data_IF_483464870631
#
_entry.id   IF_483464870631
#
_cell.length_a   1.000
_cell.length_b   1.000
_cell.length_c   1.000
_cell.angle_alpha   90.00
_cell.angle_beta   90.00
_cell.angle_gamma   90.00
#
_symmetry.space_group_name_H-M   'P 1'
#
loop_
_entity.id
_entity.type
_entity.pdbx_description
1 polymer ?
#
# COMPACT_ATOMS: atom_id res chain seq x y z
N UNK A 1 19.00 18.83 2.59
CA UNK A 1 18.24 18.58 3.68
C UNK A 1 16.91 19.53 3.26
N UNK A 2 15.96 18.25 3.68
CA UNK A 2 13.95 18.65 3.67
C UNK A 2 14.02 19.90 4.93
N UNK A 3 13.89 20.86 4.81
CA UNK A 3 13.75 22.18 5.37
C UNK A 3 12.27 22.02 6.40
N UNK A 4 12.95 21.18 7.40
CA UNK A 4 12.07 20.78 8.50
C UNK A 4 10.69 21.95 8.97
N UNK A 5 10.93 23.33 8.25
CA UNK A 5 9.70 24.60 8.30
C UNK A 5 8.34 24.35 7.23
N UNK A 6 8.90 23.45 6.06
CA UNK A 6 8.17 23.19 4.96
C UNK A 6 7.11 21.94 5.74
N UNK A 7 7.29 20.74 5.96
CA UNK A 7 6.53 19.80 6.51
C UNK A 7 5.53 19.62 7.68
N UNK A 8 5.76 21.19 8.65
CA UNK A 8 4.59 21.32 9.20
C UNK A 8 3.47 21.94 8.47
N UNK A 9 4.14 22.72 7.32
CA UNK A 9 2.91 23.92 6.71
C UNK A 9 2.63 22.72 5.55
N UNK A 10 2.77 21.94 5.05
CA UNK A 10 2.26 20.45 4.00
C UNK A 10 1.53 19.71 4.61
N UNK A 11 1.62 19.68 6.01
CA UNK A 11 0.40 18.36 6.51
C UNK A 11 -0.80 19.12 7.35
N UNK A 12 -1.52 18.55 6.62
CA UNK A 12 -3.11 18.76 7.01
C UNK A 12 -3.28 19.40 8.39
N UNK A 13 -4.13 20.24 9.02
CA UNK A 13 -4.00 20.69 10.06
C UNK A 13 -4.45 19.39 11.01
N UNK A 14 -3.91 18.76 12.66
CA UNK A 14 -4.83 17.59 12.77
C UNK A 14 -5.60 18.16 13.67
N UNK A 15 -6.80 17.75 13.89
CA UNK A 15 -8.23 18.29 14.15
C UNK A 15 -8.20 17.76 15.99
N UNK A 16 -7.04 16.68 15.97
CA UNK A 16 -6.80 16.14 17.46
C UNK A 16 -6.10 16.20 17.68
N UNK A 17 -4.67 16.88 17.69
CA UNK A 17 -3.30 16.45 17.75
C UNK A 17 -2.63 15.16 17.96
N UNK A 18 -3.31 14.58 16.78
CA UNK A 18 -2.78 13.25 16.70
C UNK A 18 -1.09 13.06 16.02
N UNK A 19 -1.24 13.89 14.84
CA UNK A 19 0.15 13.92 14.51
C UNK A 19 1.27 14.75 14.79
N UNK A 20 0.64 16.07 16.01
CA UNK A 20 1.89 16.56 16.52
C UNK A 20 2.95 16.17 16.96
N UNK A 21 2.55 14.62 17.99
CA UNK A 21 4.00 14.24 17.99
C UNK A 21 5.18 13.46 17.22
N UNK A 22 4.74 13.01 16.08
CA UNK A 22 5.23 12.38 15.30
C UNK A 22 6.27 13.47 14.39
N UNK A 23 5.21 15.01 14.04
CA UNK A 23 6.18 16.10 13.09
C UNK A 23 7.32 16.76 14.19
N UNK A 24 7.12 16.53 16.03
CA UNK A 24 7.96 16.92 16.58
C UNK A 24 9.34 16.15 16.64
N UNK A 25 8.93 14.13 16.38
CA UNK A 25 10.39 13.50 15.83
C UNK A 25 10.96 14.06 15.06
N UNK A 26 10.37 13.56 13.97
CA UNK A 26 10.36 14.20 12.82
C UNK A 26 11.29 15.86 12.35
N UNK A 27 11.47 16.84 13.14
CA UNK A 27 12.00 18.36 13.27
C UNK A 27 12.88 18.09 13.94
N UNK A 28 12.96 17.33 15.19
CA UNK A 28 14.02 16.69 15.93
C UNK A 28 15.07 15.73 15.35
N UNK A 29 14.87 15.23 14.36
CA UNK A 29 15.28 14.16 13.97
C UNK A 29 16.74 14.73 12.85
N UNK A 30 18.02 13.98 12.95
CA UNK A 30 19.23 14.49 11.78
C UNK A 30 18.78 14.19 11.24
N UNK A 31 18.28 12.88 10.77
CA UNK A 31 17.80 11.82 9.96
C UNK A 31 16.61 10.75 10.27
N UNK A 32 16.78 9.49 9.09
CA UNK A 32 15.44 9.10 9.02
C UNK A 32 15.41 7.79 10.11
N UNK A 33 16.84 7.33 10.20
CA UNK A 33 17.30 6.52 11.30
C UNK A 33 17.63 6.88 12.89
N UNK A 34 17.21 8.05 13.02
CA UNK A 34 17.41 8.73 14.71
C UNK A 34 15.61 8.99 14.58
N UNK A 35 15.17 9.17 13.52
CA UNK A 35 13.55 9.49 13.98
C UNK A 35 13.12 8.03 13.89
N UNK A 36 13.24 7.03 13.60
CA UNK A 36 13.20 5.48 13.72
C UNK A 36 13.05 4.86 15.36
N UNK A 37 14.74 5.90 15.31
CA UNK A 37 15.02 5.29 16.92
C UNK A 37 14.10 6.04 18.30
N UNK A 38 13.79 7.09 17.87
CA UNK A 38 12.66 8.13 18.88
C UNK A 38 11.46 7.00 18.43
N UNK A 39 10.79 6.69 17.72
CA UNK A 39 9.74 5.67 17.44
C UNK A 39 9.79 4.29 17.80
N UNK A 40 10.99 3.78 18.43
CA UNK A 40 10.91 2.40 18.95
C UNK A 40 10.15 1.79 19.34
N UNK A 41 9.18 2.57 20.36
CA UNK A 41 8.10 1.93 21.55
C UNK A 41 7.00 2.03 20.61
N UNK A 42 7.04 2.70 19.52
CA UNK A 42 5.67 1.98 18.57
C UNK A 42 5.24 1.36 18.19
N UNK A 43 4.25 0.49 18.14
CA UNK A 43 4.20 -0.94 17.28
C UNK A 43 4.94 -1.21 15.75
N UNK A 44 5.15 -0.23 15.02
CA UNK A 44 6.12 -0.15 14.21
C UNK A 44 7.29 -0.01 14.33
N UNK A 45 8.19 0.27 15.35
CA UNK A 45 8.82 0.76 15.71
C UNK A 45 10.02 -0.21 15.37
N UNK A 46 9.88 -1.71 15.22
CA UNK A 46 10.79 -2.72 15.04
C UNK A 46 10.84 -3.01 13.71
N UNK A 47 10.00 -2.75 13.08
CA UNK A 47 10.09 -2.53 11.49
C UNK A 47 10.85 -1.80 10.72
N UNK A 48 10.89 -0.31 11.57
CA UNK A 48 11.93 0.43 11.25
C UNK A 48 13.24 0.18 11.68
N UNK A 49 13.65 0.06 12.77
CA UNK A 49 14.89 -0.32 13.33
C UNK A 49 15.62 -1.46 12.72
N UNK A 50 14.91 -2.25 11.83
CA UNK A 50 14.93 -3.33 11.31
C UNK A 50 16.02 -3.14 9.81
N UNK A 51 15.48 -2.04 9.18
CA UNK A 51 16.02 -1.74 7.91
C UNK A 51 17.39 -1.38 7.87
N UNK A 52 18.19 -1.68 7.01
CA UNK A 52 19.88 -1.72 7.14
C UNK A 52 20.28 0.18 6.89
N UNK A 53 21.37 0.07 7.24
CA UNK A 53 21.43 1.48 7.62
C UNK A 53 21.69 2.57 6.81
N UNK A 54 21.80 2.18 5.68
CA UNK A 54 22.16 2.82 3.91
C UNK A 54 20.58 2.44 3.39
N UNK A 55 19.75 2.74 4.38
CA UNK A 55 17.89 2.53 3.65
C UNK A 55 17.43 3.93 3.57
N UNK A 56 16.87 4.10 2.18
CA UNK A 56 16.30 5.33 1.41
C UNK A 56 14.83 5.13 2.04
N UNK A 57 14.35 6.68 2.19
CA UNK A 57 12.71 6.48 2.26
C UNK A 57 11.88 5.77 2.12
N UNK A 58 12.06 5.29 0.77
CA UNK A 58 10.95 4.03 0.43
C UNK A 58 10.89 2.76 1.14
N UNK A 59 12.03 2.64 1.19
CA UNK A 59 13.17 1.11 2.62
C UNK A 59 11.52 1.17 3.75
N UNK A 60 11.41 2.40 4.48
CA UNK A 60 10.41 2.82 5.52
C UNK A 60 9.28 3.10 5.07
N UNK A 61 9.00 3.54 4.00
CA UNK A 61 7.40 3.88 3.73
C UNK A 61 7.01 1.94 3.34
N UNK A 62 7.60 1.30 2.63
CA UNK A 62 7.35 -0.05 2.41
C UNK A 62 7.23 -0.75 3.68
N UNK A 63 8.05 -0.62 4.76
CA UNK A 63 7.80 -1.47 5.88
C UNK A 63 6.91 -0.40 7.02
N UNK A 64 6.64 0.51 6.53
CA UNK A 64 5.28 0.98 7.44
C UNK A 64 3.70 0.12 6.81
N UNK A 65 4.51 0.27 5.54
CA UNK A 65 2.34 -0.19 4.65
C UNK A 65 2.76 -1.59 5.20
N UNK A 66 3.62 -2.25 4.73
CA UNK A 66 3.71 -3.42 5.61
C UNK A 66 3.44 -3.86 6.92
N UNK A 67 3.94 -3.01 7.96
CA UNK A 67 3.13 -3.47 9.57
C UNK A 67 2.38 -2.45 8.90
N UNK A 68 1.40 -1.88 8.68
CA UNK A 68 -0.01 -1.28 8.66
C UNK A 68 -0.76 -2.30 8.24
N UNK A 69 -0.76 -2.85 6.92
CA UNK A 69 -1.66 -4.23 6.81
C UNK A 69 -1.43 -5.48 7.73
N UNK A 70 -0.46 -5.80 7.67
CA UNK A 70 -0.27 -6.43 8.82
C UNK A 70 -0.71 -6.90 9.95
N UNK A 71 -1.13 -5.37 10.60
CA UNK A 71 -1.62 -5.00 11.79
C UNK A 71 -2.99 -5.30 11.61
N UNK A 72 -3.18 -4.47 10.99
CA UNK A 72 -4.82 -4.13 10.33
C UNK A 72 -5.71 -5.97 10.28
N UNK A 73 -4.72 -6.49 9.39
CA UNK A 73 -5.49 -7.63 9.11
C UNK A 73 -5.63 -8.68 10.35
N UNK A 74 -4.58 -8.31 11.06
CA UNK A 74 -4.81 -9.14 12.65
C UNK A 74 -5.66 -8.78 13.07
N UNK A 75 -5.75 -7.13 13.87
CA UNK A 75 -6.81 -6.46 14.31
C UNK A 75 -8.10 -7.19 13.81
N UNK A 76 -8.59 -7.12 12.91
CA UNK A 76 -9.33 -7.60 12.42
C UNK A 76 -10.12 -9.15 12.62
N UNK A 77 -8.92 -9.91 13.14
CA UNK A 77 -9.78 -11.51 12.96
C UNK A 77 -10.31 -11.97 12.19
N UNK A 78 -11.14 -13.21 12.18
CA UNK A 78 -11.72 -13.81 11.08
C UNK A 78 -12.95 -13.84 11.21
N UNK A 79 -13.64 -13.78 12.27
CA UNK A 79 -15.36 -13.80 12.99
C UNK A 79 -15.68 -12.29 12.72
N UNK A 80 -16.98 -12.63 12.28
CA UNK A 80 -17.80 -11.18 12.14
C UNK A 80 -18.19 -11.38 10.75
N UNK A 81 -19.41 -10.27 10.17
CA UNK A 81 -19.18 -9.89 8.41
C UNK A 81 -18.82 -8.75 8.19
N UNK A 82 -18.90 -7.82 9.57
CA UNK A 82 -18.18 -6.56 9.29
C UNK A 82 -16.66 -7.06 9.10
N UNK A 83 -16.08 -7.83 9.67
CA UNK A 83 -14.48 -8.08 9.72
C UNK A 83 -13.97 -8.65 8.50
N UNK A 84 -14.93 -9.40 7.69
CA UNK A 84 -15.10 -9.95 6.67
C UNK A 84 -14.72 -9.40 5.34
N UNK A 85 -15.54 -8.22 5.78
CA UNK A 85 -15.95 -7.08 4.38
C UNK A 85 -14.79 -6.13 4.75
N UNK A 86 -13.98 -5.79 5.58
CA UNK A 86 -13.03 -4.98 5.86
C UNK A 86 -11.59 -5.71 5.59
N UNK A 87 -11.87 -6.67 5.72
CA UNK A 87 -10.33 -7.07 4.91
C UNK A 87 -10.77 -7.80 3.33
N UNK A 88 -12.20 -7.71 2.41
CA UNK A 88 -12.33 -7.97 1.47
C UNK A 88 -11.55 -6.07 1.09
N UNK A 89 -11.48 -4.97 1.71
CA UNK A 89 -11.20 -3.62 1.21
C UNK A 89 -9.76 -3.96 1.54
N UNK A 90 -9.14 -4.03 2.58
CA UNK A 90 -7.46 -4.27 2.65
C UNK A 90 -7.22 -5.41 1.80
N UNK A 91 -7.24 -6.26 1.31
CA UNK A 91 -7.30 -6.80 0.40
C UNK A 91 -6.94 -6.26 -0.87
N UNK A 92 -7.64 -5.71 -1.01
CA UNK A 92 -8.14 -4.63 -2.53
C UNK A 92 -6.82 -3.73 -2.24
N UNK A 93 -6.72 -2.96 -1.32
CA UNK A 93 -5.51 -2.12 -1.29
C UNK A 93 -4.40 -2.55 -0.93
N UNK A 94 -3.91 -3.72 -0.47
CA UNK A 94 -3.19 -4.61 -0.69
C UNK A 94 -2.63 -5.33 -2.60
N UNK A 95 -3.82 -5.85 -3.12
CA UNK A 95 -3.51 -5.93 -4.36
C UNK A 95 -3.10 -4.73 -5.43
N UNK A 96 -3.75 -3.45 -5.37
CA UNK A 96 -3.23 -2.36 -5.85
C UNK A 96 -1.96 -1.89 -5.53
N UNK A 97 -1.22 -2.02 -3.72
CA UNK A 97 -0.06 -1.42 -3.68
C UNK A 97 1.04 -2.85 -4.44
N UNK A 98 0.34 -3.87 -4.78
CA UNK A 98 1.61 -4.51 -5.03
C UNK A 98 1.61 -4.80 -6.57
N UNK A 99 0.54 -4.50 -7.28
CA UNK A 99 0.62 -3.94 -8.70
C UNK A 99 1.49 -2.46 -9.05
N UNK A 100 1.29 -1.85 -8.21
CA UNK A 100 2.21 -0.48 -8.23
C UNK A 100 3.97 -1.02 -8.30
N UNK A 101 3.78 -1.54 -7.07
CA UNK A 101 5.31 -2.05 -6.57
C UNK A 101 6.04 -2.30 -7.78
N UNK A 102 4.99 -3.78 -8.28
CA UNK A 102 5.93 -4.68 -10.04
C UNK A 102 5.97 -3.48 -10.72
N UNK A 103 4.79 -2.38 -10.80
CA UNK A 103 5.03 -1.79 -12.09
C UNK A 103 6.19 -0.61 -11.55
N UNK A 104 6.63 0.08 -11.14
CA UNK A 104 7.47 0.97 -10.38
C UNK A 104 9.32 0.13 -10.69
N UNK A 105 8.89 -1.12 -10.09
CA UNK A 105 10.16 -1.70 -10.09
C UNK A 105 11.00 -2.13 -11.35
N UNK A 106 9.41 -3.04 -12.25
CA UNK A 106 10.22 -3.00 -13.68
C UNK A 106 10.80 -1.41 -14.14
N UNK A 107 10.51 -0.66 -13.75
CA UNK A 107 10.97 0.40 -14.39
C UNK A 107 12.11 1.03 -14.21
N UNK A 108 12.50 0.64 -13.02
CA UNK A 108 14.18 0.11 -12.30
C UNK A 108 15.27 -0.42 -12.68
N UNK A 109 14.72 -2.03 -13.30
CA UNK A 109 15.17 -2.88 -13.24
C UNK A 109 15.31 -3.83 -12.62
N UNK A 110 14.37 -3.74 -11.09
CA UNK A 110 14.28 -4.42 -9.83
C UNK A 110 13.73 -6.08 -9.79
N UNK A 111 14.05 -6.79 -9.71
CA UNK A 111 13.64 -8.18 -9.90
C UNK A 111 14.19 -9.47 -8.44
N UNK A 112 13.82 -10.34 -8.19
CA UNK A 112 14.09 -11.36 -7.44
C UNK A 112 13.46 -11.08 -5.90
N UNK A 113 14.61 -11.15 -4.97
CA UNK A 113 14.47 -10.94 -3.41
C UNK A 113 14.12 -9.30 -3.46
N UNK A 114 14.89 -8.26 -4.17
CA UNK A 114 14.17 -7.03 -3.67
C UNK A 114 13.13 -7.04 -4.06
N UNK A 115 12.62 -7.55 -5.03
CA UNK A 115 10.96 -6.90 -5.21
C UNK A 115 10.19 -7.74 -4.33
N UNK A 116 10.44 -8.81 -4.26
CA UNK A 116 9.70 -9.45 -2.99
C UNK A 116 9.83 -9.27 -1.70
N UNK A 117 10.81 -7.95 -1.23
CA UNK A 117 11.05 -7.50 0.39
C UNK A 117 9.75 -6.04 0.09
N UNK A 118 9.06 -5.86 -1.52
CA UNK A 118 8.36 -5.02 -1.51
C UNK A 118 6.69 -5.35 -1.20
N UNK A 119 6.74 -6.35 -1.90
CA UNK A 119 5.08 -6.99 -1.94
C UNK A 119 4.92 -7.03 -0.82
N UNK A 120 3.86 -7.17 -0.41
CA UNK A 120 2.85 -7.02 0.98
C UNK A 120 1.63 -8.68 0.44
N UNK A 121 1.73 -9.43 1.58
CA UNK A 121 1.15 -10.75 1.70
C UNK A 121 -0.51 -10.16 2.20
N UNK A 122 -1.46 -11.11 1.51
CA UNK A 122 -2.56 -10.72 2.02
C UNK A 122 -3.85 -10.50 0.60
N UNK A 123 -3.52 -9.75 -0.43
CA UNK A 123 -3.97 -9.43 -1.47
C UNK A 123 -4.70 -10.67 -2.06
N UNK A 124 -5.70 -10.51 -2.68
CA UNK A 124 -6.42 -11.48 -3.31
C UNK A 124 -6.23 -11.92 -4.86
N UNK A 125 -6.15 -11.17 -5.36
CA UNK A 125 -5.70 -11.08 -6.84
C UNK A 125 -4.12 -11.92 -7.11
N UNK A 126 -3.54 -11.34 -6.15
CA UNK A 126 -2.10 -11.85 -5.76
C UNK A 126 -1.65 -12.42 -4.65
N UNK A 127 -2.41 -13.74 -4.57
CA UNK A 127 -2.15 -14.68 -3.26
C UNK A 127 -0.59 -14.80 -2.88
N UNK A 128 0.05 -14.65 -1.75
CA UNK A 128 0.87 -15.24 -1.11
C UNK A 128 1.61 -16.42 -2.02
N UNK A 129 1.42 -17.36 -2.67
CA UNK A 129 1.78 -18.31 -3.35
C UNK A 129 2.16 -17.58 -4.60
N UNK A 130 1.81 -16.71 -5.44
CA UNK A 130 2.25 -16.10 -6.35
C UNK A 130 3.40 -14.88 -6.26
N UNK A 131 3.02 -14.58 -5.23
CA UNK A 131 4.11 -13.57 -4.86
C UNK A 131 5.61 -13.62 -5.13
N UNK A 132 6.38 -15.11 -4.99
CA UNK A 132 7.67 -15.02 -5.39
C UNK A 132 7.80 -15.59 -6.93
N UNK A 133 6.98 -15.95 -7.47
CA UNK A 133 6.60 -16.41 -9.07
C UNK A 133 6.72 -14.40 -9.57
N UNK A 134 5.98 -13.76 -8.81
CA UNK A 134 5.76 -12.27 -9.24
C UNK A 134 7.31 -11.89 -9.04
N UNK A 135 7.98 -11.93 -8.19
CA UNK A 135 8.61 -11.13 -7.77
C UNK A 135 10.29 -11.55 -8.82
N UNK A 136 10.35 -13.17 -8.95
CA UNK A 136 11.11 -13.83 -10.30
C UNK A 136 11.02 -13.36 -11.49
N UNK A 137 9.24 -13.02 -12.12
CA UNK A 137 9.46 -12.69 -13.32
C UNK A 137 9.08 -11.21 -13.33
N UNK A 138 8.61 -10.60 -12.44
CA UNK A 138 8.39 -9.24 -12.89
C UNK A 138 7.08 -8.96 -13.32
N UNK A 139 7.00 -8.18 -14.26
CA UNK A 139 5.49 -7.44 -14.51
C UNK A 139 4.88 -8.86 -15.19
N UNK A 140 5.63 -9.06 -16.32
CA UNK A 140 4.97 -10.19 -16.92
C UNK A 140 4.35 -11.06 -15.85
N UNK A 141 5.08 -11.97 -15.33
CA UNK A 141 4.23 -12.62 -14.49
C UNK A 141 3.72 -12.35 -13.60
N UNK A 142 3.19 -10.84 -12.83
CA UNK A 142 2.07 -10.64 -12.31
C UNK A 142 0.83 -10.16 -13.88
N UNK A 143 1.34 -9.50 -15.03
CA UNK A 143 0.03 -10.11 -15.98
C UNK A 143 -0.43 -11.59 -16.17
N UNK A 144 0.12 -11.97 -15.78
CA UNK A 144 0.01 -13.90 -16.44
C UNK A 144 -1.01 -13.93 -14.74
N UNK A 145 -0.50 -13.81 -13.48
CA UNK A 145 -1.44 -13.90 -12.57
C UNK A 145 -2.95 -13.11 -13.10
N UNK A 146 -2.69 -11.94 -13.40
CA UNK A 146 -4.01 -11.23 -13.42
C UNK A 146 -5.08 -11.85 -14.91
N UNK A 147 -4.43 -11.94 -15.48
CA UNK A 147 -5.26 -12.35 -16.60
C UNK A 147 -5.87 -13.91 -15.93
N UNK A 148 -5.44 -14.76 -15.02
CA UNK A 148 -6.17 -16.05 -15.10
C UNK A 148 -7.34 -15.55 -14.29
N UNK A 149 -7.14 -14.42 -13.31
CA UNK A 149 -8.54 -13.83 -12.41
C UNK A 149 -9.83 -13.46 -13.44
N UNK A 150 -10.30 -14.41 -13.59
CA UNK A 150 -12.14 -13.93 -14.11
C UNK A 150 -12.62 -12.91 -13.84
N UNK A 151 -12.54 -12.26 -12.52
CA UNK A 151 -13.19 -11.37 -11.79
C UNK A 151 -12.10 -10.21 -11.98
N UNK A 152 -10.99 -10.29 -12.36
CA UNK A 152 -10.05 -8.80 -12.63
C UNK A 152 -10.05 -8.13 -14.31
N UNK A 153 -10.65 -7.05 -14.20
CA UNK A 153 -10.28 -6.91 -15.84
C UNK A 153 -9.64 -6.38 -16.57
N UNK A 154 -8.85 -7.57 -16.71
CA UNK A 154 -7.35 -7.18 -17.33
C UNK A 154 -7.59 -6.04 -18.80
N UNK A 155 -8.62 -6.40 -19.64
CA UNK A 155 -8.68 -5.12 -21.21
C UNK A 155 -8.64 -4.04 -20.86
N UNK A 156 -9.52 -3.10 -19.68
CA UNK A 156 -9.51 -2.01 -19.13
C UNK A 156 -8.02 -1.82 -18.07
N UNK A 157 -7.36 -2.83 -17.62
CA UNK A 157 -5.98 -2.56 -16.95
C UNK A 157 -4.66 -2.56 -17.98
N UNK A 158 -4.82 -3.34 -18.86
CA UNK A 158 -4.27 -3.43 -20.18
C UNK A 158 -4.31 -1.82 -20.99
N UNK A 159 -5.69 -0.96 -21.43
CA UNK A 159 -5.82 -0.29 -21.56
C UNK A 159 -4.87 0.94 -21.10
N UNK A 160 -5.09 1.00 -19.55
CA UNK A 160 -4.75 1.95 -18.60
C UNK A 160 -3.11 2.28 -18.42
N UNK A 161 -2.46 0.60 -18.64
CA UNK A 161 -0.78 0.25 -18.72
C UNK A 161 -0.41 1.47 -20.13
N UNK A 162 -1.28 0.76 -21.34
CA UNK A 162 -0.70 1.48 -22.28
C UNK A 162 -0.55 3.10 -22.12
N UNK A 163 -1.97 3.45 -21.75
CA UNK A 163 -1.99 4.95 -21.93
C UNK A 163 -0.33 5.66 -20.63
N UNK A 164 -0.23 4.67 -19.56
CA UNK A 164 0.86 5.16 -18.40
C UNK A 164 2.22 4.75 -19.38
N UNK A 165 2.41 3.84 -20.35
CA UNK A 165 3.82 4.01 -21.24
C UNK A 165 3.83 5.06 -22.16
N UNK A 166 2.44 5.52 -22.55
CA UNK A 166 2.70 6.80 -23.32
C UNK A 166 3.06 8.10 -22.77
N UNK A 167 2.68 8.39 -21.58
CA UNK A 167 2.64 9.34 -20.59
C UNK A 167 4.04 9.29 -20.01
N UNK A 168 4.38 8.31 -19.79
CA UNK A 168 5.75 7.87 -19.12
C UNK A 168 5.50 8.14 -17.84
N UNK A 169 3.97 8.17 -17.02
CA UNK A 169 3.28 8.09 -15.41
C UNK A 169 2.81 6.50 -15.46
N UNK A 170 2.17 6.57 -14.04
CA UNK A 170 1.64 5.35 -13.47
C UNK A 170 0.78 6.10 -13.16
N UNK A 171 0.00 7.49 -13.86
CA UNK A 171 -0.79 7.82 -12.93
C UNK A 171 -2.30 7.66 -13.51
N UNK A 172 -2.28 7.04 -15.23
CA UNK A 172 -3.80 6.21 -16.04
C UNK A 172 -3.66 4.90 -14.88
N UNK A 173 -2.62 4.69 -15.00
CA UNK A 173 -3.02 3.18 -13.88
C UNK A 173 -3.13 3.10 -12.35
N UNK A 174 -3.30 4.73 -11.95
CA UNK A 174 -3.43 4.81 -10.32
C UNK A 174 -4.65 4.77 -10.26
N UNK A 175 -5.05 5.95 -11.21
CA UNK A 175 -6.70 6.28 -11.69
C UNK A 175 -7.18 4.93 -11.76
N UNK A 176 -7.03 3.95 -12.84
CA UNK A 176 -7.81 2.90 -13.10
C UNK A 176 -7.89 2.15 -11.60
N UNK A 177 -7.40 1.98 -10.80
CA UNK A 177 -7.17 1.45 -9.65
C UNK A 177 -8.29 1.83 -8.72
N UNK A 178 -7.71 2.85 -8.48
CA UNK A 178 -9.02 3.59 -7.73
C UNK A 178 -10.15 3.96 -8.04
N UNK A 179 -10.77 4.19 -9.11
CA UNK A 179 -12.16 3.84 -9.70
C UNK A 179 -12.11 3.13 -9.21
N UNK A 180 -11.80 1.76 -9.75
CA UNK A 180 -12.18 0.44 -9.26
C UNK A 180 -12.72 -0.15 -8.08
N UNK A 181 -11.84 0.32 -7.09
CA UNK A 181 -12.05 0.21 -5.52
C UNK A 181 -13.09 0.77 -5.21
N UNK A 182 -12.99 2.21 -5.88
CA UNK A 182 -14.72 3.01 -5.42
C UNK A 182 -15.60 2.72 -6.01
N UNK A 183 -15.80 1.96 -7.05
CA UNK A 183 -16.96 1.10 -7.51
C UNK A 183 -17.26 -0.03 -6.53
N UNK A 184 -16.22 -0.83 -6.24
CA UNK A 184 -16.28 -1.65 -5.16
C UNK A 184 -16.76 -1.49 -3.91
N UNK A 185 -16.36 -0.50 -3.26
CA UNK A 185 -16.45 -0.19 -1.97
C UNK A 185 -18.10 0.65 -1.89
N UNK A 186 -18.95 1.11 -2.97
CA UNK A 186 -19.72 1.86 -3.43
C UNK A 186 -20.94 0.36 -3.44
N UNK A 187 -20.90 -0.66 -4.02
CA UNK A 187 -21.62 -1.84 -4.67
C UNK A 187 -21.69 -2.40 -3.21
N UNK A 188 -20.34 -2.66 -2.40
CA UNK A 188 -20.33 -3.01 -0.99
C UNK A 188 -21.59 -2.61 -0.24
N UNK A 189 -21.09 -1.42 -0.03
CA UNK A 189 -21.83 -0.82 0.92
C UNK A 189 -23.30 -0.48 0.71
N UNK A 190 -24.05 -0.63 -0.86
CA UNK A 190 -25.02 -0.92 -0.96
C UNK A 190 -26.16 -1.93 -0.44
N UNK A 191 -24.94 -3.35 -0.88
CA UNK A 191 -25.29 -4.51 -0.51
C UNK A 191 -25.55 -4.86 0.89
N UNK A 192 -24.70 -4.34 1.87
CA UNK A 192 -24.21 -4.30 3.25
C UNK A 192 -24.71 -2.71 4.23
N UNK A 193 -25.75 -2.41 4.14
CA UNK A 193 -25.77 -0.89 4.71
C UNK A 193 -26.10 -0.62 6.02
N UNK A 194 -26.16 -1.79 6.40
CA UNK A 194 -26.29 -2.13 8.49
C UNK A 194 -24.66 -2.85 8.49
N UNK A 195 -23.82 -2.86 7.98
CA UNK A 195 -22.27 -2.74 8.11
C UNK A 195 -21.61 -1.58 8.11
N UNK A 196 -20.41 -2.02 8.98
CA UNK A 196 -19.13 -0.92 8.76
C UNK A 196 -18.66 -0.01 7.50
N UNK A 197 -18.77 -1.20 6.39
CA UNK A 197 -19.15 -0.64 4.62
C UNK A 197 -19.33 0.81 4.37
N UNK A 198 -20.51 1.69 5.18
CA UNK A 198 -20.98 3.13 4.80
C UNK A 198 -20.13 4.08 5.34
N UNK A 199 -19.78 4.09 6.49
CA UNK A 199 -18.63 4.36 7.00
C UNK A 199 -17.55 4.85 6.85
N UNK A 200 -17.12 3.88 6.19
CA UNK A 200 -15.58 3.82 5.47
C UNK A 200 -15.46 3.85 3.99
N UNK A 201 -16.56 3.98 3.26
CA UNK A 201 -16.67 4.65 2.12
C UNK A 201 -17.07 5.87 2.21
N UNK A 202 -17.29 6.50 2.96
CA UNK A 202 -17.72 8.13 3.53
C UNK A 202 -16.44 8.80 3.92
N UNK A 203 -15.25 8.04 4.48
CA UNK A 203 -14.22 8.92 5.28
C UNK A 203 -12.87 8.80 3.69
#
# INVERSE_FOLDING_TARGET
GIEAEKIGKDILPDLNDINTPWIKILESSDDLRSAAQQMRRKSFGSALLNLPEDARLTHYEDALDRHYFASSLKALGYSGNDARYLRTVLATEIDHRNILNVLEAAAFGIEGNALYEELVPGGRLMPQRALSSIANGGRSAMLDVLRNNAKFDIAGFEEALETSEKERSLDAVVTWLHAREYMQMQKMSYLHPVSALPIVYYI
#
